data_IF_034630610984
#
_entry.id   IF_034630610984
#
_cell.length_a   1.000
_cell.length_b   1.000
_cell.length_c   1.000
_cell.angle_alpha   90.00
_cell.angle_beta   90.00
_cell.angle_gamma   90.00
#
_symmetry.space_group_name_H-M   'P 1'
#
loop_
_entity.id
_entity.type
_entity.pdbx_description
1 polymer ?
#
# COMPACT_ATOMS: atom_id res chain seq x y z
N UNK A 1 53.54 1.74 56.81
CA UNK A 1 52.61 2.47 57.18
C UNK A 1 52.68 3.35 58.52
N UNK A 2 53.70 4.71 58.88
CA UNK A 2 54.32 4.84 60.34
C UNK A 2 52.61 4.94 60.68
N UNK A 3 51.92 4.89 61.58
CA UNK A 3 51.08 5.27 62.37
C UNK A 3 50.86 6.27 63.38
N UNK A 4 52.29 7.08 63.76
CA UNK A 4 52.40 8.20 64.47
C UNK A 4 51.95 9.50 63.90
N UNK A 5 51.31 9.64 62.38
CA UNK A 5 50.67 11.14 61.79
C UNK A 5 49.14 10.81 61.95
N UNK A 6 48.35 9.70 62.49
CA UNK A 6 47.13 9.64 62.08
C UNK A 6 46.45 10.82 63.91
N UNK A 7 46.28 11.82 63.65
CA UNK A 7 45.71 12.77 64.73
C UNK A 7 43.96 11.86 65.47
N UNK A 8 44.43 11.75 66.35
CA UNK A 8 43.24 10.99 67.00
C UNK A 8 42.03 11.47 68.11
N UNK A 9 43.16 13.44 68.43
CA UNK A 9 42.66 14.29 68.88
C UNK A 9 40.40 14.36 68.93
N UNK A 10 39.94 13.55 67.87
CA UNK A 10 38.52 13.97 67.62
C UNK A 10 37.90 12.44 68.86
N UNK A 11 38.97 11.14 69.07
CA UNK A 11 38.82 10.20 69.63
C UNK A 11 38.20 10.11 70.84
N UNK A 12 37.61 9.72 71.76
CA UNK A 12 37.10 9.95 73.09
C UNK A 12 38.36 8.95 73.27
N UNK A 13 39.11 9.91 75.02
CA UNK A 13 39.87 9.30 75.42
C UNK A 13 39.56 8.08 76.22
N UNK A 14 38.05 7.80 76.50
CA UNK A 14 37.51 6.36 77.83
C UNK A 14 37.16 5.34 76.55
N UNK A 15 37.82 4.43 76.57
CA UNK A 15 37.38 2.85 75.66
C UNK A 15 36.33 2.60 75.04
N UNK A 16 35.28 2.88 76.68
CA UNK A 16 33.63 2.58 76.40
C UNK A 16 32.83 3.48 75.43
N UNK A 17 33.82 4.62 76.07
CA UNK A 17 32.72 6.21 74.82
C UNK A 17 33.32 5.76 73.27
N UNK A 18 34.68 5.18 73.05
CA UNK A 18 35.53 4.71 71.68
C UNK A 18 34.22 4.18 71.21
N UNK A 19 34.53 2.91 71.88
CA UNK A 19 33.35 1.70 71.73
C UNK A 19 31.67 2.19 70.99
N UNK A 20 30.72 2.80 71.77
CA UNK A 20 29.97 3.32 71.45
C UNK A 20 29.75 4.20 70.02
N UNK A 21 31.08 5.53 69.53
CA UNK A 21 31.17 5.84 68.68
C UNK A 21 31.07 5.46 67.16
N UNK A 22 32.09 3.72 67.63
CA UNK A 22 32.01 2.97 66.99
C UNK A 22 30.63 2.12 66.69
N UNK A 23 29.84 2.07 67.12
CA UNK A 23 28.78 1.69 66.98
C UNK A 23 27.55 2.52 66.26
N UNK A 24 28.34 3.90 66.77
CA UNK A 24 27.04 5.28 65.94
C UNK A 24 27.35 5.17 64.26
N UNK A 25 28.88 5.24 64.42
CA UNK A 25 29.47 5.11 62.75
C UNK A 25 28.99 4.11 61.73
N UNK A 26 28.84 2.93 62.39
CA UNK A 26 28.50 1.82 62.20
C UNK A 26 26.61 1.80 61.69
N UNK A 27 26.27 2.31 62.34
CA UNK A 27 24.75 2.27 62.40
C UNK A 27 24.15 3.52 62.02
N UNK A 28 24.96 4.82 61.74
CA UNK A 28 25.06 5.78 60.75
C UNK A 28 25.12 5.26 59.08
N UNK A 29 26.44 4.70 58.99
CA UNK A 29 26.26 4.18 57.37
C UNK A 29 25.77 2.83 57.33
N UNK A 30 24.97 1.98 57.82
CA UNK A 30 24.11 1.18 57.56
C UNK A 30 22.61 2.07 57.14
N UNK A 31 22.10 2.91 58.28
CA UNK A 31 21.17 3.83 57.81
C UNK A 31 21.22 4.47 56.61
N UNK A 32 22.09 4.90 56.46
CA UNK A 32 22.11 5.38 55.25
C UNK A 32 22.60 4.53 54.01
N UNK A 33 23.27 3.13 53.72
CA UNK A 33 23.04 2.73 52.76
C UNK A 33 21.47 2.14 52.65
N UNK A 34 20.69 2.00 53.55
CA UNK A 34 19.49 1.55 53.96
C UNK A 34 18.39 2.64 52.80
N UNK A 35 18.63 3.65 53.27
CA UNK A 35 17.97 5.10 52.73
C UNK A 35 18.05 5.24 50.97
N UNK A 36 19.56 4.88 50.43
CA UNK A 36 20.18 5.21 49.78
C UNK A 36 19.15 3.99 48.46
N UNK A 37 19.09 2.62 48.87
CA UNK A 37 18.67 1.52 48.56
C UNK A 37 17.13 1.34 48.84
N UNK A 38 16.20 2.71 49.62
CA UNK A 38 14.42 2.47 49.31
C UNK A 38 14.66 3.82 48.48
N UNK A 39 15.57 4.31 48.06
CA UNK A 39 15.51 5.20 47.23
C UNK A 39 15.53 4.91 45.72
N UNK A 40 16.53 4.02 45.43
CA UNK A 40 16.72 3.30 44.19
C UNK A 40 15.58 2.54 43.80
N UNK A 41 15.14 1.99 44.89
CA UNK A 41 13.92 0.99 44.68
C UNK A 41 12.89 1.99 44.48
N UNK A 42 12.70 3.04 45.13
CA UNK A 42 11.37 3.64 44.40
C UNK A 42 11.21 4.31 43.08
N UNK A 43 12.77 5.19 42.76
CA UNK A 43 12.48 5.09 41.36
C UNK A 43 12.72 4.00 40.44
N UNK A 44 13.35 2.89 40.71
CA UNK A 44 13.06 1.74 39.57
C UNK A 44 11.06 1.17 39.64
N UNK A 45 10.67 1.32 40.90
CA UNK A 45 9.21 1.01 40.94
C UNK A 45 8.11 1.97 39.82
N UNK A 46 8.65 3.37 39.89
CA UNK A 46 8.49 4.35 39.19
C UNK A 46 8.51 4.39 37.66
N UNK A 47 9.43 3.82 37.29
CA UNK A 47 9.86 3.88 36.24
C UNK A 47 9.28 2.12 35.46
N UNK A 48 9.00 1.53 36.26
CA UNK A 48 8.47 0.37 35.77
C UNK A 48 7.15 0.70 35.61
N UNK A 49 6.41 1.53 36.41
CA UNK A 49 5.16 2.02 36.43
C UNK A 49 4.69 2.84 34.66
N UNK A 50 6.10 3.73 34.62
CA UNK A 50 5.97 4.60 33.25
C UNK A 50 5.91 3.85 32.03
N UNK A 51 6.72 3.06 32.26
CA UNK A 51 7.20 2.04 30.62
C UNK A 51 5.73 1.03 30.62
N UNK A 52 5.05 0.93 31.68
CA UNK A 52 3.79 -0.27 31.76
C UNK A 52 2.50 0.84 31.42
N UNK A 53 2.61 1.56 31.22
CA UNK A 53 1.09 2.96 30.97
C UNK A 53 1.96 3.25 29.18
N UNK A 54 3.30 3.13 29.43
CA UNK A 54 3.44 3.54 27.53
C UNK A 54 3.31 1.89 27.10
N UNK A 55 3.41 0.51 27.63
CA UNK A 55 3.08 -0.28 26.90
C UNK A 55 1.56 -0.50 26.52
N UNK A 56 0.41 0.03 27.61
CA UNK A 56 -0.64 -0.26 27.18
C UNK A 56 -1.40 1.25 26.01
N UNK A 57 -0.63 2.63 26.41
CA UNK A 57 -0.86 3.49 25.26
C UNK A 57 -0.58 2.57 24.04
N UNK A 58 0.77 2.35 23.45
CA UNK A 58 0.81 1.40 22.65
C UNK A 58 0.14 0.31 22.08
N UNK A 59 -0.46 -0.31 23.00
CA UNK A 59 -1.02 -1.77 23.17
C UNK A 59 -2.19 -0.94 22.11
N UNK A 60 -2.65 -0.19 22.75
CA UNK A 60 -4.73 0.90 22.49
C UNK A 60 -4.10 0.80 21.16
N UNK A 61 -2.94 2.09 20.81
CA UNK A 61 -2.62 2.68 19.32
C UNK A 61 -2.79 0.82 18.39
N UNK A 62 -1.82 0.22 18.69
CA UNK A 62 -1.69 -0.96 17.75
C UNK A 62 -2.79 -1.29 17.76
N UNK A 63 -4.13 -2.13 18.78
CA UNK A 63 -5.29 -2.54 18.20
C UNK A 63 -6.43 -1.27 17.63
N UNK A 64 -5.85 -0.05 17.26
CA UNK A 64 -6.87 0.99 16.56
C UNK A 64 -6.80 0.72 15.25
N UNK A 65 -5.20 0.69 15.00
CA UNK A 65 -4.35 0.34 13.51
C UNK A 65 -4.88 -0.72 13.29
N UNK A 66 -4.67 -1.88 13.74
CA UNK A 66 -5.43 -3.27 13.15
C UNK A 66 -6.81 -3.30 12.97
N UNK A 67 -7.72 -2.60 13.70
CA UNK A 67 -9.05 -2.46 13.14
C UNK A 67 -9.21 -1.17 12.08
N UNK A 68 -8.56 -0.51 11.91
CA UNK A 68 -8.64 0.25 10.74
C UNK A 68 -7.74 0.13 9.20
N UNK A 69 -7.33 -1.10 9.44
CA UNK A 69 -6.48 -1.91 8.16
C UNK A 69 -7.55 -2.62 7.99
N UNK A 70 -8.09 -3.57 8.89
CA UNK A 70 -9.34 -4.47 8.51
C UNK A 70 -10.33 -3.67 7.86
N UNK A 71 -10.82 -2.17 8.46
CA UNK A 71 -12.22 -2.25 7.86
C UNK A 71 -11.53 -0.99 6.23
N UNK A 72 -9.95 -0.76 5.98
CA UNK A 72 -10.03 -0.50 5.16
C UNK A 72 -9.48 -1.48 3.90
N UNK A 73 -9.34 -2.54 4.17
CA UNK A 73 -9.15 -3.86 3.23
C UNK A 73 -10.76 -4.42 2.92
N UNK A 74 -12.08 -4.25 4.13
CA UNK A 74 -13.25 -4.80 3.70
C UNK A 74 -13.55 -3.63 2.75
N UNK A 75 -13.05 -2.36 2.78
CA UNK A 75 -13.76 -1.17 1.99
C UNK A 75 -13.50 -1.22 0.70
N UNK A 76 -12.01 -1.73 0.09
CA UNK A 76 -11.00 -1.98 -0.84
C UNK A 76 -11.62 -3.27 -1.63
N UNK A 77 -11.75 -4.46 -0.92
CA UNK A 77 -12.98 -5.18 -1.47
C UNK A 77 -14.54 -5.05 -2.01
N UNK A 78 -15.08 -4.21 -1.26
CA UNK A 78 -16.48 -3.99 -1.72
C UNK A 78 -16.00 -3.21 -2.87
N UNK A 79 -15.06 -2.19 -2.99
CA UNK A 79 -15.43 -1.31 -3.99
C UNK A 79 -14.54 -2.08 -5.73
N UNK A 80 -13.80 -3.00 -5.02
CA UNK A 80 -13.39 -3.94 -5.89
C UNK A 80 -14.41 -4.87 -6.87
N UNK A 81 -15.48 -5.58 -5.88
CA UNK A 81 -16.40 -5.54 -6.44
C UNK A 81 -18.09 -5.15 -6.92
N UNK A 82 -17.93 -4.38 -6.50
CA UNK A 82 -18.79 -3.05 -7.26
C UNK A 82 -17.87 -2.55 -8.23
N UNK A 83 -16.82 -2.23 -8.97
CA UNK A 83 -16.27 -2.35 -9.99
C UNK A 83 -16.51 -3.19 -11.45
N UNK A 84 -16.40 -4.32 -10.48
CA UNK A 84 -16.54 -6.25 -11.19
C UNK A 84 -17.61 -6.11 -11.58
N UNK A 85 -18.93 -5.55 -11.05
CA UNK A 85 -20.62 -5.41 -11.80
C UNK A 85 -20.58 -4.19 -12.11
N UNK A 86 -20.26 -3.52 -11.75
CA UNK A 86 -19.98 -2.20 -12.81
C UNK A 86 -19.41 -2.56 -14.60
N UNK A 87 -18.62 -3.27 -14.77
CA UNK A 87 -17.79 -3.31 -15.47
C UNK A 87 -18.61 -4.62 -16.35
N UNK A 88 -19.01 -5.50 -16.06
CA UNK A 88 -20.30 -6.29 -16.63
C UNK A 88 -20.98 -5.99 -17.28
N UNK A 89 -21.68 -4.61 -16.26
CA UNK A 89 -22.75 -4.27 -16.69
C UNK A 89 -22.36 -3.22 -18.16
N UNK A 90 -21.58 -3.09 -17.58
CA UNK A 90 -20.63 -1.99 -19.33
C UNK A 90 -20.67 -2.94 -20.45
N UNK A 91 -20.25 -3.88 -20.30
CA UNK A 91 -20.11 -5.36 -21.10
C UNK A 91 -21.82 -5.63 -21.81
N UNK A 92 -22.60 -6.02 -20.79
CA UNK A 92 -23.48 -6.28 -21.04
C UNK A 92 -24.31 -5.48 -22.35
N UNK A 93 -24.46 -3.78 -22.11
CA UNK A 93 -24.69 -2.55 -22.62
C UNK A 93 -24.18 -2.46 -24.02
N UNK A 94 -22.67 -2.48 -23.95
CA UNK A 94 -22.03 -2.59 -25.22
C UNK A 94 -22.52 -3.58 -25.81
N UNK A 95 -22.62 -4.48 -25.76
CA UNK A 95 -23.25 -5.88 -26.52
C UNK A 95 -24.37 -5.74 -27.28
N UNK A 96 -25.60 -4.97 -26.51
CA UNK A 96 -26.77 -4.60 -26.67
C UNK A 96 -27.10 -3.62 -27.72
N UNK A 97 -26.10 -2.48 -27.53
CA UNK A 97 -25.76 -1.65 -28.21
C UNK A 97 -25.07 -2.15 -29.97
N UNK A 98 -24.04 -2.93 -29.85
CA UNK A 98 -23.85 -3.48 -31.53
C UNK A 98 -24.79 -4.41 -31.69
N UNK A 99 -26.04 -4.69 -31.31
CA UNK A 99 -26.78 -5.76 -31.68
C UNK A 99 -28.02 -4.77 -32.12
N UNK A 100 -28.14 -3.70 -31.37
CA UNK A 100 -29.29 -2.52 -32.14
C UNK A 100 -28.62 -2.09 -33.09
N UNK A 101 -27.40 -1.62 -33.39
CA UNK A 101 -26.63 -1.02 -34.49
C UNK A 101 -26.76 -1.99 -35.77
N UNK A 102 -26.57 -3.68 -35.58
CA UNK A 102 -26.40 -4.16 -36.62
C UNK A 102 -28.32 -4.30 -37.04
N UNK A 103 -29.42 -4.59 -36.09
CA UNK A 103 -30.64 -4.95 -36.40
C UNK A 103 -30.75 -3.24 -36.91
N UNK A 104 -30.25 -2.12 -36.85
CA UNK A 104 -30.70 -0.91 -37.51
C UNK A 104 -30.20 -0.93 -38.89
N UNK A 105 -28.48 -1.41 -39.34
CA UNK A 105 -28.18 -1.46 -40.67
C UNK A 105 -29.20 -2.42 -41.35
N UNK A 106 -29.01 -3.50 -41.00
CA UNK A 106 -30.21 -4.34 -41.54
C UNK A 106 -31.61 -3.85 -42.30
N UNK A 107 -32.14 -3.29 -41.15
CA UNK A 107 -33.44 -1.92 -41.58
C UNK A 107 -33.28 -1.22 -42.68
N UNK A 108 -32.27 -0.62 -42.52
CA UNK A 108 -31.64 0.19 -43.49
C UNK A 108 -31.85 0.02 -44.52
N UNK A 109 -30.96 -1.41 -44.52
CA UNK A 109 -30.40 -1.77 -46.26
C UNK A 109 -31.96 -2.40 -46.52
N UNK A 110 -32.72 -3.60 -46.04
CA UNK A 110 -34.24 -3.64 -46.39
C UNK A 110 -35.06 -2.67 -46.66
N UNK A 111 -35.09 -1.12 -46.29
CA UNK A 111 -35.69 -0.20 -46.94
C UNK A 111 -35.31 0.61 -48.12
N UNK A 112 -33.96 0.05 -48.07
CA UNK A 112 -33.09 0.29 -49.70
C UNK A 112 -33.54 -0.42 -50.68
N UNK A 113 -33.40 -1.76 -50.21
CA UNK A 113 -33.85 -2.77 -51.73
C UNK A 113 -35.06 -2.72 -51.64
N UNK A 114 -36.04 -2.49 -51.00
CA UNK A 114 -37.49 -2.19 -51.36
C UNK A 114 -37.92 -1.28 -52.42
N UNK A 115 -36.54 0.05 -51.71
CA UNK A 115 -36.89 0.76 -52.98
C UNK A 115 -36.41 1.03 -54.43
N UNK A 116 -35.36 0.02 -54.65
CA UNK A 116 -34.31 -0.13 -55.81
C UNK A 116 -35.53 -1.25 -56.78
N UNK A 117 -36.86 -1.49 -56.59
CA UNK A 117 -37.37 -2.45 -57.62
C UNK A 117 -38.32 -2.30 -58.07
N UNK A 118 -38.69 -0.95 -58.56
CA UNK A 118 -39.51 -0.44 -59.30
C UNK A 118 -39.27 -0.28 -60.63
N UNK A 119 -38.59 -0.37 -61.21
CA UNK A 119 -37.57 -0.98 -62.73
C UNK A 119 -36.72 -2.37 -62.98
N UNK A 120 -37.54 -3.08 -63.05
CA UNK A 120 -36.62 -4.50 -63.58
C UNK A 120 -37.63 -5.71 -63.46
N UNK A 121 -38.76 -5.92 -64.55
CA UNK A 121 -38.51 -7.29 -65.50
C UNK A 121 -39.55 -8.35 -64.92
N UNK A 122 -40.65 -8.35 -64.41
CA UNK A 122 -41.40 -9.25 -64.51
C UNK A 122 -40.83 -11.06 -65.57
N UNK A 123 -39.85 -11.96 -64.89
CA UNK A 123 -39.56 -13.11 -65.45
C UNK A 123 -39.78 -14.32 -64.78
N UNK A 124 -40.90 -15.01 -64.63
CA UNK A 124 -41.40 -16.19 -64.83
C UNK A 124 -40.73 -17.18 -63.97
N UNK A 125 -41.45 -17.55 -63.07
CA UNK A 125 -41.52 -18.94 -62.32
C UNK A 125 -40.42 -19.92 -62.99
N UNK A 126 -39.11 -20.53 -62.11
CA UNK A 126 -38.62 -21.85 -62.62
C UNK A 126 -38.65 -22.49 -61.58
N UNK A 127 -39.81 -23.00 -61.19
CA UNK A 127 -40.35 -24.75 -60.13
C UNK A 127 -39.13 -25.30 -60.25
N UNK A 128 -38.14 -25.39 -60.43
CA UNK A 128 -37.58 -26.75 -60.28
C UNK A 128 -36.64 -26.00 -59.13
N UNK A 129 -35.91 -25.46 -58.45
CA UNK A 129 -35.33 -25.30 -57.49
C UNK A 129 -35.87 -25.74 -55.92
N UNK A 130 -36.99 -25.94 -55.91
CA UNK A 130 -38.12 -26.78 -54.67
C UNK A 130 -37.69 -27.89 -54.58
N UNK A 131 -37.27 -28.92 -55.24
CA UNK A 131 -37.51 -30.38 -54.88
C UNK A 131 -36.04 -30.96 -54.57
N UNK A 132 -35.12 -29.97 -54.27
CA UNK A 132 -33.69 -31.17 -53.45
C UNK A 132 -33.39 -30.78 -51.72
N UNK A 133 -34.47 -30.06 -51.45
CA UNK A 133 -34.01 -29.50 -49.94
C UNK A 133 -35.12 -30.21 -49.25
N UNK A 134 -36.20 -30.77 -49.84
CA UNK A 134 -37.19 -31.34 -49.02
C UNK A 134 -37.37 -33.01 -48.95
N UNK A 135 -36.00 -33.30 -47.91
CA UNK A 135 -35.73 -34.63 -46.92
C UNK A 135 -35.09 -34.62 -45.89
N UNK A 136 -36.13 -34.67 -44.83
CA UNK A 136 -36.01 -34.27 -43.37
C UNK A 136 -35.23 -35.82 -42.25
N UNK A 137 -34.38 -35.47 -41.57
CA UNK A 137 -33.98 -36.41 -40.66
C UNK A 137 -33.82 -35.79 -39.11
N UNK A 138 -35.00 -35.83 -38.97
CA UNK A 138 -34.95 -35.80 -37.43
C UNK A 138 -36.02 -37.04 -36.60
N UNK A 139 -35.69 -37.89 -36.20
CA UNK A 139 -36.45 -38.69 -35.19
C UNK A 139 -35.91 -40.04 -34.36
N UNK A 140 -35.99 -40.08 -33.24
CA UNK A 140 -36.25 -41.50 -32.34
C UNK A 140 -34.46 -41.96 -31.74
N UNK A 141 -34.21 -41.48 -30.52
CA UNK A 141 -34.16 -42.31 -29.30
C UNK A 141 -33.93 -43.33 -28.93
N UNK A 142 -33.49 -43.58 -27.83
CA UNK A 142 -33.16 -45.07 -26.53
C UNK A 142 -32.45 -45.95 -27.25
N UNK A 143 -31.36 -46.17 -26.52
CA UNK A 143 -30.93 -47.17 -25.49
C UNK A 143 -29.51 -46.62 -24.61
N UNK A 144 -30.14 -47.15 -23.30
CA UNK A 144 -29.64 -46.76 -22.23
C UNK A 144 -28.14 -48.10 -21.87
N UNK A 145 -26.96 -47.61 -21.54
CA UNK A 145 -26.56 -48.47 -20.89
C UNK A 145 -25.03 -48.24 -20.32
N UNK A 146 -24.65 -48.01 -19.12
CA UNK A 146 -23.77 -48.00 -18.29
C UNK A 146 -22.30 -48.33 -18.91
N UNK A 147 -21.68 -47.57 -18.21
CA UNK A 147 -19.95 -48.51 -18.11
C UNK A 147 -19.04 -46.72 -17.28
N UNK A 148 -18.70 -47.76 -16.13
CA UNK A 148 -17.37 -47.36 -16.00
C UNK A 148 -16.24 -47.38 -16.30
N UNK A 149 -15.33 -46.26 -15.90
CA UNK A 149 -13.88 -46.47 -16.70
C UNK A 149 -13.20 -45.14 -16.29
N UNK A 150 -12.46 -44.41 -15.40
CA UNK A 150 -11.07 -44.98 -14.61
C UNK A 150 -10.16 -45.06 -15.28
N UNK A 151 -9.20 -43.70 -14.69
CA UNK A 151 -8.03 -43.66 -14.63
C UNK A 151 -6.95 -43.26 -15.66
N UNK A 152 -6.21 -41.84 -16.12
CA UNK A 152 -4.64 -42.02 -15.66
C UNK A 152 -4.14 -40.78 -14.84
N UNK A 153 -3.71 -40.86 -13.78
CA UNK A 153 -2.46 -39.89 -13.41
C UNK A 153 -1.66 -39.20 -14.48
N UNK A 154 -0.83 -38.38 -14.66
CA UNK A 154 0.81 -38.15 -14.78
C UNK A 154 1.08 -36.97 -13.96
N UNK A 155 1.76 -37.20 -13.04
CA UNK A 155 2.32 -35.94 -12.30
C UNK A 155 3.48 -36.04 -12.40
N UNK A 156 4.07 -34.70 -12.56
CA UNK A 156 5.76 -33.75 -12.38
C UNK A 156 5.73 -32.94 -11.36
N UNK A 157 6.63 -33.34 -10.96
CA UNK A 157 6.89 -32.54 -9.31
C UNK A 157 8.28 -31.88 -9.83
N UNK A 158 8.70 -30.79 -9.72
CA UNK A 158 10.22 -30.34 -9.25
C UNK A 158 10.01 -28.72 -8.81
N UNK A 159 11.25 -28.40 -7.99
CA UNK A 159 10.89 -27.41 -7.16
C UNK A 159 11.02 -26.00 -7.63
N UNK A 160 10.54 -24.94 -6.70
CA UNK A 160 10.18 -23.54 -7.16
C UNK A 160 11.82 -22.69 -7.09
N UNK A 161 11.99 -21.55 -8.13
CA UNK A 161 12.73 -20.74 -8.37
C UNK A 161 12.09 -19.30 -8.29
N UNK A 162 12.42 -18.53 -6.77
CA UNK A 162 12.53 -17.19 -6.54
C UNK A 162 13.11 -16.19 -7.71
N UNK A 163 12.12 -14.81 -7.73
CA UNK A 163 12.16 -13.49 -8.18
C UNK A 163 10.90 -13.07 -8.78
N UNK A 164 10.54 -12.25 -8.59
CA UNK A 164 10.95 -10.86 -8.31
C UNK A 164 10.48 -9.89 -9.41
N UNK A 165 9.62 -8.78 -9.46
CA UNK A 165 9.31 -7.84 -10.09
C UNK A 165 7.99 -8.32 -11.05
N UNK A 166 7.45 -7.08 -10.87
CA UNK A 166 6.34 -6.75 -11.86
C UNK A 166 6.43 -5.27 -12.10
N UNK A 167 6.75 -4.76 -12.86
CA UNK A 167 6.81 -3.39 -13.37
C UNK A 167 6.95 -3.92 -15.23
N UNK A 168 5.53 -3.74 -15.62
CA UNK A 168 5.56 -2.81 -16.87
C UNK A 168 4.80 -2.51 -17.36
N UNK A 169 3.73 -1.35 -17.04
CA UNK A 169 2.54 -0.83 -17.98
C UNK A 169 2.84 -0.68 -19.36
N UNK A 170 1.92 -0.97 -20.40
CA UNK A 170 2.74 -0.03 -21.59
C UNK A 170 2.84 1.20 -22.03
N UNK A 171 4.08 1.40 -22.36
CA UNK A 171 4.55 2.78 -22.96
C UNK A 171 3.26 3.37 -23.83
N UNK A 172 2.27 4.52 -23.81
CA UNK A 172 1.71 5.59 -24.86
C UNK A 172 2.81 6.23 -25.18
N UNK A 173 3.74 6.72 -26.05
CA UNK A 173 4.41 7.90 -26.10
C UNK A 173 3.24 9.33 -26.39
N UNK A 174 3.32 10.09 -26.16
CA UNK A 174 3.20 10.91 -26.84
C UNK A 174 3.48 12.49 -25.75
N UNK A 175 4.18 13.16 -26.70
CA UNK A 175 4.87 14.23 -26.82
C UNK A 175 3.63 15.53 -26.75
N UNK A 176 3.17 16.14 -26.11
CA UNK A 176 2.39 17.35 -25.81
C UNK A 176 3.37 18.13 -24.74
N UNK A 177 4.06 19.18 -25.58
CA UNK A 177 4.21 20.26 -25.06
C UNK A 177 2.93 21.43 -25.18
N UNK A 178 2.54 22.30 -24.01
CA UNK A 178 1.47 22.53 -23.95
C UNK A 178 0.93 22.84 -22.43
N UNK A 179 1.44 24.07 -21.60
CA UNK A 179 0.61 25.07 -20.70
C UNK A 179 -0.86 24.34 -19.75
N UNK A 180 -0.35 24.09 -18.63
CA UNK A 180 -1.48 24.19 -17.76
C UNK A 180 -0.92 23.91 -16.18
N UNK A 181 -0.02 25.02 -15.41
CA UNK A 181 0.10 25.23 -14.09
C UNK A 181 -0.54 23.61 -12.46
N UNK A 182 0.21 22.18 -13.04
CA UNK A 182 -0.08 21.61 -12.20
C UNK A 182 1.13 20.56 -12.49
N UNK A 183 2.44 20.73 -11.76
CA UNK A 183 3.52 20.04 -11.59
C UNK A 183 2.77 18.45 -11.19
N UNK A 184 2.96 17.62 -11.61
CA UNK A 184 2.70 16.38 -11.71
C UNK A 184 3.64 15.38 -11.50
N UNK A 185 3.41 15.04 -9.89
CA UNK A 185 4.44 14.36 -9.06
C UNK A 185 5.08 13.83 -9.50
N UNK A 186 4.38 12.79 -10.17
CA UNK A 186 5.38 11.75 -11.18
C UNK A 186 6.57 12.00 -12.05
N UNK A 187 5.46 13.20 -12.41
CA UNK A 187 6.89 14.05 -13.67
C UNK A 187 8.17 14.52 -13.11
N UNK A 188 7.57 15.60 -11.61
CA UNK A 188 8.46 15.44 -11.04
C UNK A 188 9.89 14.82 -10.33
N UNK A 189 9.28 13.72 -9.85
CA UNK A 189 10.20 12.28 -9.60
C UNK A 189 11.16 11.68 -10.86
N UNK A 190 9.87 12.32 -12.02
CA UNK A 190 10.95 11.18 -13.50
C UNK A 190 12.43 12.61 -13.27
N UNK A 191 12.22 13.79 -13.91
CA UNK A 191 12.89 14.88 -13.82
C UNK A 191 14.17 14.36 -12.36
N UNK A 192 13.79 14.44 -11.14
CA UNK A 192 14.40 14.56 -9.97
C UNK A 192 15.85 13.53 -9.84
N UNK A 193 15.19 11.82 -10.53
CA UNK A 193 16.01 11.53 -11.09
C UNK A 193 17.01 11.18 -12.21
N UNK A 194 16.48 11.77 -13.12
CA UNK A 194 17.56 12.26 -13.98
C UNK A 194 18.95 13.47 -13.53
N UNK A 195 18.41 14.11 -12.87
CA UNK A 195 19.40 15.05 -13.04
C UNK A 195 19.70 15.03 -11.60
N UNK A 196 19.58 14.43 -10.33
CA UNK A 196 20.23 14.57 -8.93
C UNK A 196 20.78 13.28 -9.02
N UNK A 197 21.58 13.19 -7.60
CA UNK A 197 22.70 11.91 -7.50
C UNK A 197 21.54 11.37 -7.14
N UNK A 198 21.76 9.55 -6.86
CA UNK A 198 20.72 8.72 -6.05
C UNK A 198 20.45 8.55 -4.36
N UNK A 199 21.78 9.59 -4.34
CA UNK A 199 21.73 9.87 -2.83
C UNK A 199 20.46 11.16 -2.16
N UNK A 200 20.51 12.04 -3.80
CA UNK A 200 20.10 13.11 -3.35
C UNK A 200 18.47 12.84 -3.46
N UNK A 201 18.28 12.21 -4.57
CA UNK A 201 16.79 11.34 -5.26
C UNK A 201 15.91 10.56 -3.59
N UNK A 202 17.17 9.92 -3.05
CA UNK A 202 16.77 9.09 -1.60
C UNK A 202 16.14 10.07 -0.68
N UNK A 203 17.40 11.27 -0.37
CA UNK A 203 16.76 12.02 0.54
C UNK A 203 15.20 12.82 0.43
N UNK A 204 15.54 13.09 -0.92
CA UNK A 204 14.17 13.80 -1.60
C UNK A 204 12.88 13.23 -0.97
N UNK A 205 12.79 11.59 -1.91
CA UNK A 205 11.76 10.56 -1.42
C UNK A 205 11.35 10.34 0.30
N UNK A 206 12.50 10.58 0.72
CA UNK A 206 12.77 10.77 2.16
C UNK A 206 11.81 12.07 3.36
N UNK A 207 12.05 12.74 2.65
CA UNK A 207 11.18 14.15 3.02
C UNK A 207 9.68 13.77 2.58
N UNK A 208 9.50 13.78 1.30
CA UNK A 208 8.55 13.23 0.74
C UNK A 208 7.50 12.22 1.79
N UNK A 209 8.25 11.51 1.71
CA UNK A 209 7.65 10.40 3.02
C UNK A 209 6.74 10.50 4.35
N UNK A 210 8.03 11.51 4.88
CA UNK A 210 7.99 12.45 5.99
C UNK A 210 6.36 12.57 6.40
N UNK A 211 6.62 13.68 5.22
CA UNK A 211 5.51 14.72 4.77
C UNK A 211 3.93 14.53 4.61
N UNK A 212 4.00 13.06 3.99
CA UNK A 212 2.81 12.35 3.78
C UNK A 212 2.73 11.58 5.00
N UNK A 213 3.21 11.20 5.88
CA UNK A 213 3.30 10.50 7.05
C UNK A 213 2.53 11.36 8.39
N UNK A 214 2.46 13.07 7.80
CA UNK A 214 1.96 13.82 8.80
C UNK A 214 3.59 13.58 9.79
N UNK A 215 4.77 13.56 9.53
CA UNK A 215 5.49 13.71 10.29
C UNK A 215 6.51 15.31 9.83
N UNK A 216 6.25 16.00 8.88
CA UNK A 216 6.82 17.03 8.76
C UNK A 216 6.11 18.08 8.16
N UNK A 217 5.89 18.98 8.75
CA UNK A 217 5.05 20.24 8.51
C UNK A 217 5.49 20.57 6.82
N UNK A 218 4.83 21.68 6.02
CA UNK A 218 5.31 22.17 5.25
C UNK A 218 6.05 23.33 5.11
N UNK A 219 6.59 23.83 5.72
CA UNK A 219 7.62 24.39 5.81
C UNK A 219 9.08 23.67 6.46
N UNK A 220 8.71 22.83 7.17
CA UNK A 220 10.18 21.77 7.17
C UNK A 220 10.16 21.05 6.13
N UNK A 221 9.53 20.55 5.32
CA UNK A 221 10.00 19.75 4.28
C UNK A 221 10.21 20.84 3.38
N UNK A 222 10.13 22.27 3.48
CA UNK A 222 10.49 23.11 2.22
C UNK A 222 11.78 23.55 2.77
N UNK A 223 12.26 23.74 3.74
CA UNK A 223 13.61 24.08 4.31
C UNK A 223 14.58 22.42 4.14
N UNK A 224 14.30 21.63 4.19
CA UNK A 224 14.94 20.54 4.03
C UNK A 224 15.04 20.45 2.59
N UNK A 225 13.84 20.36 1.69
CA UNK A 225 13.88 20.36 0.52
C UNK A 225 14.35 21.76 -0.52
N UNK A 226 15.09 22.92 0.52
CA UNK A 226 16.16 23.99 0.19
C UNK A 226 17.34 23.62 0.30
N UNK A 227 17.39 23.28 1.52
CA UNK A 227 19.42 22.33 1.84
C UNK A 227 19.46 20.87 0.77
N UNK A 228 18.95 20.58 0.32
CA UNK A 228 19.07 19.52 -0.53
C UNK A 228 18.83 19.98 -2.29
N UNK A 229 18.45 21.34 -2.35
CA UNK A 229 18.23 21.33 -4.04
C UNK A 229 18.68 22.45 -4.09
N UNK A 230 19.05 23.81 -3.17
CA UNK A 230 18.56 25.02 -3.20
C UNK A 230 19.51 25.62 -3.84
N UNK A 231 20.79 25.34 -4.17
CA UNK A 231 22.13 25.78 -4.82
C UNK A 231 22.55 25.22 -6.03
N UNK A 232 21.91 23.87 -6.26
CA UNK A 232 22.84 23.14 -7.63
C UNK A 232 20.90 23.28 -8.50
N UNK A 233 19.80 23.38 -8.01
CA UNK A 233 18.48 22.96 -8.92
C UNK A 233 17.40 23.91 -8.04
N UNK A 234 17.53 25.25 -8.81
CA UNK A 234 16.52 26.19 -8.32
C UNK A 234 15.21 26.01 -8.73
N UNK A 235 15.46 25.40 -9.96
CA UNK A 235 13.81 25.49 -10.58
C UNK A 235 13.28 23.88 -10.51
N UNK A 236 14.11 23.10 -9.84
CA UNK A 236 13.06 21.94 -9.26
C UNK A 236 12.79 22.54 -7.49
N UNK A 237 13.82 23.22 -7.25
CA UNK A 237 12.89 23.58 -5.73
C UNK A 237 11.72 24.11 -5.99
N UNK A 238 11.49 25.42 -7.37
CA UNK A 238 10.37 26.18 -7.00
C UNK A 238 9.08 24.64 -8.06
N UNK A 239 9.23 23.83 -8.52
CA UNK A 239 8.44 22.74 -9.02
C UNK A 239 8.43 21.71 -7.45
N UNK A 240 9.06 22.04 -7.03
CA UNK A 240 8.66 20.97 -5.72
C UNK A 240 7.57 22.22 -4.98
N UNK A 241 8.02 23.43 -4.72
CA UNK A 241 6.94 24.22 -4.24
C UNK A 241 5.45 24.12 -4.54
N UNK A 242 5.11 24.35 -5.93
CA UNK A 242 4.21 23.92 -6.48
C UNK A 242 3.36 22.83 -6.22
N UNK A 243 4.05 21.67 -5.91
CA UNK A 243 3.77 20.45 -5.51
C UNK A 243 2.38 20.51 -4.31
N UNK A 244 2.85 21.85 -3.25
CA UNK A 244 2.26 21.88 -2.35
C UNK A 244 1.11 23.35 -2.31
N UNK A 245 0.58 23.81 -3.24
CA UNK A 245 -0.27 24.69 -3.87
C UNK A 245 -1.63 23.91 -3.85
N UNK A 246 -1.86 22.31 -3.95
CA UNK A 246 -3.22 22.03 -3.85
C UNK A 246 -3.71 21.69 -2.42
#
# INVERSE_FOLDING_TARGET
MDFSSVDLSWLPSDADEQLALGFRIISNAYKTRVTSLEAEIRTVRAAVVEKSEHLAAFQKKYSSLEVQLIECTQRGNQLAEENRNLVSTIKKLQRDIDRLESLKRAVLNSIQEDHGDVDGDHRYYTTDDMLHSAAPRTMLELSGADMLDASMMKRHTTKPINHGTCTNTPTTLLNYAGENDSVDGRSFLKVARANLSPEDVNSLISIIKKFNAQLLSKDEALSHARQLLGENHMKMFDDFKQLFRL
#
